data_IF_924707226672
#
_entry.id   IF_924707226672
#
_cell.length_a   1.000
_cell.length_b   1.000
_cell.length_c   1.000
_cell.angle_alpha   90.00
_cell.angle_beta   90.00
_cell.angle_gamma   90.00
#
_symmetry.space_group_name_H-M   'P 1'
#
loop_
_entity.id
_entity.type
_entity.pdbx_description
1 polymer ?
#
# COMPACT_ATOMS: atom_id res chain seq x y z
N UNK A 1 -5.46 -15.70 2.05
CA UNK A 1 -5.66 -14.31 3.08
C UNK A 1 -6.47 -13.99 3.63
N UNK A 2 -6.43 -14.83 4.92
CA UNK A 2 -7.45 -14.33 5.91
C UNK A 2 -7.80 -12.63 6.12
N UNK A 3 -8.75 -12.37 5.65
CA UNK A 3 -9.46 -11.11 6.13
C UNK A 3 -10.02 -10.77 7.50
N UNK A 4 -9.36 -10.33 7.96
CA UNK A 4 -9.62 -10.02 9.87
C UNK A 4 -10.25 -8.68 9.82
N UNK A 5 -10.88 -8.16 10.98
CA UNK A 5 -12.01 -7.29 10.94
C UNK A 5 -11.27 -5.99 10.76
N UNK A 6 -9.90 -5.69 11.49
CA UNK A 6 -8.67 -4.97 11.50
C UNK A 6 -8.33 -4.39 10.16
N UNK A 7 -8.35 -5.34 9.14
CA UNK A 7 -7.82 -4.86 7.55
C UNK A 7 -8.37 -3.90 7.10
N UNK A 8 -10.02 -3.87 7.00
CA UNK A 8 -10.95 -3.33 6.26
C UNK A 8 -10.24 -1.55 7.04
N UNK A 9 -10.69 -1.40 8.20
CA UNK A 9 -10.04 -0.18 8.63
C UNK A 9 -8.50 -0.07 8.59
N UNK A 10 -7.63 -0.42 8.57
CA UNK A 10 -6.04 -0.32 8.44
C UNK A 10 -6.30 0.40 6.39
N UNK A 11 -6.90 -0.59 5.68
CA UNK A 11 -7.20 0.36 4.29
C UNK A 11 -7.59 1.50 4.54
N UNK A 12 -8.59 1.49 5.22
CA UNK A 12 -9.56 2.93 4.81
C UNK A 12 -8.99 3.82 5.50
N UNK A 13 -7.85 3.99 6.99
CA UNK A 13 -7.15 4.92 7.23
C UNK A 13 -5.79 4.72 6.45
N UNK A 14 -5.21 3.68 5.37
CA UNK A 14 -4.39 4.20 4.54
C UNK A 14 -4.48 5.12 3.37
N UNK A 15 -5.83 4.70 2.82
CA UNK A 15 -6.51 5.61 1.60
C UNK A 15 -6.89 6.76 2.03
N UNK A 16 -7.39 7.39 3.68
CA UNK A 16 -7.31 8.56 3.80
C UNK A 16 -6.35 9.56 4.28
N UNK A 17 -5.37 9.11 4.80
CA UNK A 17 -3.82 9.41 4.70
C UNK A 17 -3.07 9.92 3.55
N UNK A 18 -3.22 8.77 2.65
CA UNK A 18 -2.34 8.74 0.77
C UNK A 18 -3.95 9.16 -0.09
N UNK A 19 -4.70 9.73 0.11
CA UNK A 19 -5.60 10.18 -1.08
C UNK A 19 -5.98 9.04 -2.17
N UNK A 20 -4.79 8.02 -2.36
CA UNK A 20 -4.47 7.17 -3.54
C UNK A 20 -6.00 6.18 -3.28
N UNK A 21 -6.41 5.99 -4.97
CA UNK A 21 -7.20 5.03 -5.10
C UNK A 21 -7.18 3.56 -4.04
N UNK A 22 -8.31 3.03 -3.94
CA UNK A 22 -8.56 1.55 -3.52
C UNK A 22 -7.98 0.21 -3.84
N UNK A 23 -7.63 0.03 -5.35
CA UNK A 23 -6.50 -0.74 -5.78
C UNK A 23 -5.12 -0.27 -5.54
N UNK A 24 -4.32 1.20 -5.24
CA UNK A 24 -2.98 1.13 -5.20
C UNK A 24 -2.60 1.25 -2.98
N UNK A 25 -4.36 1.84 -2.68
CA UNK A 25 -4.09 1.16 -1.63
C UNK A 25 -3.67 -0.66 -1.08
N UNK A 26 -4.72 -0.94 -1.61
CA UNK A 26 -4.71 -2.81 -1.15
C UNK A 26 -3.06 -3.27 -1.56
N UNK A 27 -2.52 -2.71 -3.03
CA UNK A 27 -1.24 -3.42 -2.87
C UNK A 27 -0.61 -3.25 -2.06
N UNK A 28 -0.49 -1.66 -1.75
CA UNK A 28 0.57 -1.23 -1.11
C UNK A 28 0.70 -1.38 0.85
N UNK A 29 -0.61 -1.74 0.57
CA UNK A 29 -1.22 -2.70 2.29
C UNK A 29 -0.82 -4.31 2.26
N UNK A 30 -0.72 -4.86 1.17
CA UNK A 30 -0.12 -6.30 0.92
C UNK A 30 1.10 -6.13 0.97
N UNK A 31 2.17 -5.56 0.30
CA UNK A 31 3.36 -4.87 0.23
C UNK A 31 4.14 -5.10 2.03
N UNK A 32 3.88 -3.50 2.55
CA UNK A 32 3.66 -3.67 4.13
C UNK A 32 3.64 -5.09 4.92
N UNK A 33 1.99 -5.53 4.58
CA UNK A 33 1.88 -6.35 5.48
C UNK A 33 2.75 -7.75 5.53
N UNK A 34 3.50 -8.00 4.19
CA UNK A 34 4.47 -8.84 3.95
C UNK A 34 5.69 -8.70 3.76
N UNK A 35 6.22 -7.65 3.73
CA UNK A 35 7.61 -6.98 3.31
C UNK A 35 8.18 -6.83 2.37
N UNK A 36 7.23 -7.40 1.14
CA UNK A 36 8.03 -7.65 -0.17
C UNK A 36 8.23 -5.77 -0.59
N UNK A 37 9.19 -5.95 -2.26
CA UNK A 37 9.39 -4.94 -2.28
C UNK A 37 7.93 -4.45 -3.50
N UNK A 38 7.26 -3.83 -3.98
CA UNK A 38 6.73 -3.13 -4.95
C UNK A 38 7.03 -2.70 -6.17
N UNK A 39 6.39 -3.44 -7.36
CA UNK A 39 7.12 -3.45 -8.66
C UNK A 39 5.73 -2.24 -9.25
N UNK A 40 5.96 -0.91 -9.80
CA UNK A 40 5.08 -0.13 -10.25
C UNK A 40 5.90 1.01 -11.12
N UNK A 41 5.25 1.02 -12.15
CA UNK A 41 5.85 2.21 -12.66
C UNK A 41 4.42 3.71 -12.55
N UNK A 42 3.72 3.81 -11.61
CA UNK A 42 3.39 5.13 -11.22
C UNK A 42 3.76 5.58 -10.25
N UNK A 43 4.19 7.01 -10.88
CA UNK A 43 5.29 7.50 -9.45
C UNK A 43 4.48 8.06 -8.75
N UNK A 44 3.15 7.74 -8.73
CA UNK A 44 2.37 8.42 -7.38
C UNK A 44 2.00 7.50 -6.53
N UNK A 45 2.64 6.15 -6.61
CA UNK A 45 2.60 5.39 -5.88
C UNK A 45 3.74 4.70 -5.20
N UNK A 46 4.71 5.20 -6.58
CA UNK A 46 6.30 4.69 -5.82
C UNK A 46 6.79 5.22 -4.92
N UNK A 47 6.21 7.33 -4.89
CA UNK A 47 6.69 7.88 -4.15
C UNK A 47 5.71 7.69 -2.62
N UNK A 48 4.60 7.35 -2.63
CA UNK A 48 3.78 6.65 -1.38
C UNK A 48 4.45 5.77 -0.90
N UNK A 49 4.71 5.00 -1.05
CA UNK A 49 5.30 3.39 -1.02
C UNK A 49 7.03 3.56 -0.48
N UNK A 50 7.37 4.24 -0.80
CA UNK A 50 9.35 4.65 -0.72
C UNK A 50 9.02 5.85 1.04
N UNK A 51 7.87 6.66 0.85
CA UNK A 51 7.66 7.35 1.93
C UNK A 51 7.22 6.21 3.39
N UNK A 52 6.93 5.35 3.01
CA UNK A 52 6.36 4.39 3.92
C UNK A 52 7.71 3.38 4.32
N UNK A 53 8.63 3.45 3.75
CA UNK A 53 9.65 2.39 3.40
C UNK A 53 9.59 1.13 2.93
N UNK A 54 8.50 0.94 2.14
CA UNK A 54 8.72 -0.05 1.01
C UNK A 54 9.40 0.19 -0.13
N UNK A 55 10.35 -0.91 -0.56
CA UNK A 55 11.48 -0.73 -1.66
C UNK A 55 10.74 -0.74 -2.66
N UNK A 56 10.98 0.34 -3.56
CA UNK A 56 10.27 0.49 -5.05
C UNK A 56 11.11 -0.26 -5.90
N UNK A 57 10.68 -1.35 -7.06
CA UNK A 57 11.31 -1.78 -7.81
C UNK A 57 10.63 -1.21 -9.48
N UNK A 58 11.36 -0.91 -10.53
CA UNK A 58 10.61 -0.58 -11.73
C UNK A 58 10.74 -1.63 -12.80
#
# INVERSE_FOLDING_TARGET
>A
MRVTDEQPLALARLRADTSLRMPDCCVLAAALQTGASLATFDATLARVASERGVVVVA
#
